data_IF_193251437898
#
_entry.id   IF_193251437898
#
_cell.length_a   1.000
_cell.length_b   1.000
_cell.length_c   1.000
_cell.angle_alpha   90.00
_cell.angle_beta   90.00
_cell.angle_gamma   90.00
#
_symmetry.space_group_name_H-M   'P 1'
#
loop_
_entity.id
_entity.type
_entity.pdbx_description
1 polymer ?
#
# COMPACT_ATOMS: atom_id res chain seq x y z
N UNK A 1 -8.78 12.06 18.85
CA UNK A 1 -10.09 12.42 18.32
C UNK A 1 -11.49 12.34 17.84
N UNK A 2 -11.86 11.13 17.54
CA UNK A 2 -13.13 10.34 17.52
C UNK A 2 -13.82 9.82 18.57
N UNK A 3 -12.84 9.35 19.19
CA UNK A 3 -13.87 8.81 20.87
C UNK A 3 -14.58 10.20 21.56
N UNK A 4 -13.64 11.27 21.32
CA UNK A 4 -14.21 12.42 22.26
C UNK A 4 -15.01 13.50 21.25
N UNK A 5 -14.96 13.25 20.24
CA UNK A 5 -16.87 13.68 19.69
C UNK A 5 -17.56 12.45 20.02
N UNK A 6 -17.51 11.31 19.68
CA UNK A 6 -18.36 10.32 19.91
C UNK A 6 -19.35 10.26 21.49
N UNK A 7 -18.08 10.67 22.39
CA UNK A 7 -18.90 10.88 23.74
C UNK A 7 -19.72 12.27 24.05
N UNK A 8 -19.03 13.21 23.32
CA UNK A 8 -19.89 14.48 23.40
C UNK A 8 -21.27 14.31 22.71
N UNK A 9 -21.16 13.90 21.98
CA UNK A 9 -22.76 13.53 20.86
C UNK A 9 -23.51 12.59 21.30
N UNK A 10 -23.03 11.96 22.36
CA UNK A 10 -23.32 10.99 22.93
C UNK A 10 -23.99 11.53 24.35
N UNK A 11 -23.72 12.91 24.84
CA UNK A 11 -23.63 13.55 25.81
C UNK A 11 -25.20 14.23 25.44
N UNK A 12 -25.56 14.49 24.62
CA UNK A 12 -26.45 15.72 23.23
C UNK A 12 -25.65 17.21 23.43
N UNK A 13 -24.14 16.93 23.16
CA UNK A 13 -22.99 18.41 23.36
C UNK A 13 -23.13 18.30 21.59
N UNK A 14 -23.35 19.03 20.97
CA UNK A 14 -23.47 20.20 19.55
C UNK A 14 -21.91 19.89 19.53
N UNK A 15 -21.29 19.27 18.37
CA UNK A 15 -20.07 19.35 17.76
C UNK A 15 -19.50 20.15 16.91
N UNK A 16 -18.49 21.26 16.84
CA UNK A 16 -18.75 21.70 15.66
C UNK A 16 -17.15 21.53 15.16
N UNK A 17 -17.31 21.37 13.60
CA UNK A 17 -15.04 21.09 12.94
C UNK A 17 -15.22 22.73 12.53
N UNK A 18 -14.07 23.39 12.55
CA UNK A 18 -13.20 24.45 12.43
C UNK A 18 -12.35 23.88 11.23
N UNK A 19 -12.65 24.03 9.63
CA UNK A 19 -11.44 23.79 8.72
C UNK A 19 -10.39 24.47 8.88
N UNK A 20 -9.40 23.66 8.54
CA UNK A 20 -7.47 24.10 8.66
C UNK A 20 -7.33 25.69 8.11
N UNK A 21 -8.29 25.67 7.09
CA UNK A 21 -8.33 26.92 6.39
C UNK A 21 -8.78 27.82 6.63
N UNK A 22 -9.91 27.56 7.53
CA UNK A 22 -10.64 28.94 8.03
C UNK A 22 -10.05 29.10 9.54
N UNK A 23 -9.78 28.22 10.28
CA UNK A 23 -8.64 28.75 11.41
C UNK A 23 -7.54 29.43 11.14
N UNK A 24 -6.73 29.21 10.05
CA UNK A 24 -5.56 30.07 10.20
C UNK A 24 -5.61 31.16 9.56
N UNK A 25 -6.79 31.57 8.47
CA UNK A 25 -7.13 33.16 8.41
C UNK A 25 -7.91 33.60 9.61
N UNK A 26 -8.27 32.78 10.74
CA UNK A 26 -8.91 33.65 11.65
C UNK A 26 -7.76 33.76 12.68
N UNK A 27 -7.08 32.47 12.66
CA UNK A 27 -5.96 32.78 13.54
C UNK A 27 -4.72 34.19 13.11
N UNK A 28 -4.71 33.97 12.18
CA UNK A 28 -4.11 35.59 11.18
C UNK A 28 -4.91 36.56 12.03
N UNK A 29 -6.06 36.88 12.30
CA UNK A 29 -6.51 38.58 12.80
C UNK A 29 -6.51 38.54 14.45
N UNK A 30 -6.01 37.05 14.88
CA UNK A 30 -5.35 37.70 16.36
C UNK A 30 -4.06 37.90 16.62
N UNK A 31 -3.79 38.70 17.49
CA UNK A 31 -2.51 39.18 17.75
C UNK A 31 -1.46 37.77 18.38
N UNK A 32 0.14 37.86 18.10
CA UNK A 32 0.80 36.96 18.20
C UNK A 32 0.84 35.78 17.14
N UNK A 33 2.13 35.51 17.26
CA UNK A 33 3.17 34.66 16.15
C UNK A 33 3.11 32.82 16.36
N UNK A 34 2.97 32.97 17.76
CA UNK A 34 3.94 31.56 18.64
C UNK A 34 2.25 30.45 18.10
N UNK A 35 3.08 29.46 17.82
CA UNK A 35 1.96 28.80 17.45
C UNK A 35 2.11 27.90 19.20
N UNK A 36 0.54 27.71 19.87
CA UNK A 36 0.86 26.80 21.01
C UNK A 36 -0.81 26.45 21.33
N UNK A 37 -1.21 24.96 21.51
CA UNK A 37 -1.99 24.67 21.78
C UNK A 37 -3.20 25.41 22.76
N UNK A 38 -2.67 26.30 23.23
CA UNK A 38 -3.56 26.89 24.27
C UNK A 38 -4.26 28.37 22.90
N UNK A 39 -3.30 28.77 22.30
CA UNK A 39 -3.55 29.89 20.98
C UNK A 39 -4.84 28.98 20.19
N UNK A 40 -4.52 28.07 19.51
CA UNK A 40 -5.45 27.09 19.02
C UNK A 40 -6.77 27.15 19.63
N UNK A 41 -6.61 26.54 20.64
CA UNK A 41 -8.11 26.37 21.57
C UNK A 41 -8.78 28.01 21.61
N UNK A 42 -8.07 28.84 22.09
CA UNK A 42 -8.88 30.37 22.23
C UNK A 42 -9.47 30.74 20.56
N UNK A 43 -8.77 30.63 19.62
CA UNK A 43 -9.14 30.66 17.97
C UNK A 43 -10.74 30.07 17.81
N UNK A 44 -10.62 28.94 18.42
CA UNK A 44 -11.48 27.78 18.13
C UNK A 44 -13.16 28.06 19.09
N UNK A 45 -12.68 28.31 19.83
CA UNK A 45 -13.85 28.85 21.55
C UNK A 45 -14.08 30.35 20.60
N UNK A 46 -13.07 31.11 20.46
CA UNK A 46 -13.57 32.70 19.46
C UNK A 46 -14.46 32.60 18.22
N UNK A 47 -13.80 31.75 17.32
CA UNK A 47 -15.04 31.07 16.34
C UNK A 47 -16.63 30.61 16.34
N UNK A 48 -16.59 29.70 17.38
CA UNK A 48 -17.32 29.28 18.02
C UNK A 48 -18.66 30.08 17.86
N UNK A 49 -18.23 31.05 19.09
CA UNK A 49 -18.96 32.19 19.72
C UNK A 49 -19.02 33.20 18.79
N UNK A 50 -18.39 33.46 18.23
CA UNK A 50 -18.46 35.02 16.92
C UNK A 50 -18.76 34.43 15.72
N UNK A 51 -18.34 33.49 15.10
CA UNK A 51 -18.50 33.23 13.75
C UNK A 51 -19.31 31.85 13.51
N UNK A 52 -20.21 31.53 14.33
CA UNK A 52 -20.70 29.89 14.18
C UNK A 52 -20.70 29.43 12.59
N UNK A 53 -21.23 29.82 11.90
CA UNK A 53 -21.03 29.77 10.08
C UNK A 53 -19.46 29.34 9.74
N UNK A 54 -19.23 29.46 9.87
CA UNK A 54 -17.44 29.08 9.79
C UNK A 54 -17.31 27.77 10.44
N UNK A 55 -18.00 26.94 11.41
CA UNK A 55 -18.11 25.90 11.99
C UNK A 55 -18.63 24.41 10.66
N UNK A 56 -18.74 23.68 10.56
CA UNK A 56 -19.28 22.50 9.98
C UNK A 56 -20.01 21.33 10.88
N UNK A 57 -20.94 21.51 11.14
CA UNK A 57 -21.72 20.40 12.10
C UNK A 57 -21.45 18.96 11.55
N UNK A 58 -20.79 18.38 12.74
CA UNK A 58 -20.69 16.77 12.71
C UNK A 58 -21.38 16.36 12.88
N UNK A 59 -22.51 15.43 11.84
CA UNK A 59 -23.22 15.03 11.65
C UNK A 59 -23.40 13.32 11.87
N UNK A 60 -24.43 12.21 11.56
CA UNK A 60 -23.87 10.88 11.30
C UNK A 60 -23.45 10.45 10.33
N UNK A 61 -23.27 11.39 8.73
CA UNK A 61 -22.80 11.54 7.38
C UNK A 61 -21.50 10.76 7.87
N UNK A 62 -20.94 11.89 8.99
CA UNK A 62 -19.35 11.35 9.62
C UNK A 62 -18.69 10.10 9.53
N UNK A 63 -19.79 9.21 10.27
CA UNK A 63 -19.35 7.77 9.99
C UNK A 63 -18.38 7.26 8.72
N UNK A 64 -19.54 7.27 7.79
CA UNK A 64 -18.68 6.94 6.00
C UNK A 64 -17.91 7.76 6.15
N UNK A 65 -17.86 9.01 6.05
CA UNK A 65 -15.89 9.91 5.98
C UNK A 65 -15.50 9.43 6.56
N UNK A 66 -15.52 9.03 8.30
CA UNK A 66 -14.38 8.55 9.31
C UNK A 66 -13.79 7.13 8.98
N UNK A 67 -14.64 6.16 8.30
CA UNK A 67 -14.52 4.93 7.38
C UNK A 67 -13.64 4.83 6.85
N UNK A 68 -14.08 6.07 5.25
CA UNK A 68 -13.13 5.66 4.20
C UNK A 68 -12.09 6.78 4.20
N UNK A 69 -11.97 7.79 5.50
CA UNK A 69 -10.66 7.99 5.83
C UNK A 69 -9.77 7.17 6.22
N UNK A 70 -10.37 6.18 7.18
CA UNK A 70 -9.39 4.91 7.85
C UNK A 70 -8.82 4.36 6.54
N UNK A 71 -9.67 3.59 6.00
CA UNK A 71 -10.12 2.22 5.33
C UNK A 71 -8.65 3.24 4.06
N UNK A 72 -8.95 4.38 3.30
CA UNK A 72 -8.18 4.97 2.60
C UNK A 72 -6.56 5.31 3.49
N UNK A 73 -6.44 5.85 4.48
CA UNK A 73 -5.21 5.90 5.30
C UNK A 73 -4.50 4.32 4.94
N UNK A 74 -5.36 3.12 5.55
CA UNK A 74 -4.66 1.92 5.75
C UNK A 74 -4.32 1.32 4.12
N UNK A 75 -5.00 1.73 2.84
CA UNK A 75 -3.78 1.24 1.93
C UNK A 75 -3.51 2.23 1.73
N UNK A 76 -2.72 3.40 1.60
CA UNK A 76 -1.70 3.94 1.60
C UNK A 76 -0.70 3.45 2.44
N UNK A 77 -0.52 2.70 3.72
CA UNK A 77 0.35 1.99 4.68
C UNK A 77 0.29 0.38 3.46
N UNK A 78 -0.35 -0.09 3.19
CA UNK A 78 -0.45 -1.54 2.29
C UNK A 78 0.36 -1.30 0.87
N UNK A 79 -0.04 -0.07 0.26
CA UNK A 79 1.11 0.61 -0.80
C UNK A 79 2.66 0.70 -0.74
N UNK A 80 2.67 1.06 0.49
CA UNK A 80 4.47 1.40 0.91
C UNK A 80 5.05 -0.18 1.31
N UNK A 81 4.33 -0.50 1.78
CA UNK A 81 4.59 -2.43 2.43
C UNK A 81 4.80 -3.09 0.87
N UNK A 82 3.87 -3.21 -0.01
CA UNK A 82 4.00 -3.50 -1.78
C UNK A 82 5.74 -3.26 -1.97
N UNK A 83 5.67 -1.68 -2.30
CA UNK A 83 6.71 -1.19 -2.93
C UNK A 83 7.83 -1.68 -2.24
N UNK A 84 8.15 -1.25 -0.81
CA UNK A 84 8.85 -2.13 0.16
C UNK A 84 9.50 -3.65 0.02
N UNK A 85 8.29 -4.83 0.14
CA UNK A 85 8.25 -5.97 -0.33
C UNK A 85 9.63 -6.19 -2.11
N UNK A 86 8.13 -5.45 -2.76
CA UNK A 86 8.78 -5.38 -4.46
C UNK A 86 10.46 -5.29 -4.05
N UNK A 87 10.40 -3.85 -3.96
CA UNK A 87 12.58 -3.87 -3.93
C UNK A 87 13.01 -4.24 -3.29
N UNK A 88 12.84 -5.13 -2.18
CA UNK A 88 13.87 -6.49 -1.48
C UNK A 88 13.62 -7.28 -2.42
N UNK A 89 12.87 -8.08 -3.38
CA UNK A 89 12.69 -9.41 -4.24
C UNK A 89 13.56 -8.53 -5.25
N UNK A 90 13.46 -7.65 -5.95
CA UNK A 90 14.14 -7.32 -7.05
C UNK A 90 15.92 -6.86 -6.73
N UNK A 91 16.15 -6.41 -5.51
CA UNK A 91 17.50 -5.63 -4.51
C UNK A 91 18.25 -7.60 -4.70
N UNK A 92 17.52 -8.70 -4.01
CA UNK A 92 17.51 -9.90 -4.62
C UNK A 92 18.31 -10.43 -5.45
N UNK A 93 17.20 -10.28 -6.40
CA UNK A 93 17.18 -10.83 -8.30
C UNK A 93 19.16 -9.62 -8.87
N UNK A 94 18.59 -8.58 -7.96
CA UNK A 94 19.73 -7.74 -8.72
C UNK A 94 21.37 -8.34 -8.63
N UNK A 95 21.74 -8.77 -7.05
CA UNK A 95 22.63 -9.43 -6.31
C UNK A 95 22.84 -10.69 -7.14
N UNK A 96 21.82 -11.68 -7.19
CA UNK A 96 22.06 -13.12 -8.11
C UNK A 96 21.78 -13.33 -9.29
N UNK A 97 21.35 -12.59 -9.96
CA UNK A 97 20.64 -12.67 -11.10
C UNK A 97 20.14 -11.74 -11.83
N UNK A 98 21.00 -10.52 -12.86
CA UNK A 98 20.45 -9.06 -12.92
C UNK A 98 19.60 -9.25 -14.37
N UNK A 99 19.96 -10.42 -14.90
CA UNK A 99 18.93 -10.59 -16.09
C UNK A 99 17.95 -11.25 -15.88
N UNK A 100 17.19 -11.74 -14.93
CA UNK A 100 16.20 -11.79 -14.19
C UNK A 100 15.51 -11.19 -13.38
N UNK A 101 16.38 -10.78 -12.97
CA UNK A 101 15.74 -9.21 -12.46
C UNK A 101 14.87 -7.77 -13.11
N UNK A 102 16.01 -7.90 -14.54
CA UNK A 102 15.42 -7.17 -15.66
C UNK A 102 14.01 -8.05 -16.23
N UNK A 103 13.84 -8.98 -16.17
CA UNK A 103 12.44 -9.78 -16.62
C UNK A 103 11.44 -9.97 -15.91
N UNK A 104 11.59 -10.24 -14.24
CA UNK A 104 10.75 -10.58 -13.30
C UNK A 104 10.60 -9.43 -12.66
N UNK A 105 11.24 -8.40 -12.54
CA UNK A 105 10.87 -7.03 -11.78
C UNK A 105 9.81 -5.91 -12.19
N UNK A 106 9.70 -6.41 -13.55
CA UNK A 106 8.60 -5.30 -13.85
C UNK A 106 7.05 -6.28 -13.77
N UNK A 107 7.35 -7.38 -13.43
CA UNK A 107 5.89 -8.14 -13.47
C UNK A 107 5.33 -8.37 -12.22
N UNK A 108 5.96 -8.08 -11.14
CA UNK A 108 5.97 -8.13 -9.67
C UNK A 108 4.79 -7.92 -9.18
N UNK A 109 3.87 -6.94 -9.87
CA UNK A 109 2.69 -6.52 -9.34
C UNK A 109 1.10 -7.70 -10.22
N UNK A 110 1.75 -9.54 -10.66
CA UNK A 110 1.26 -10.07 -10.59
C UNK A 110 1.19 -11.25 -10.14
N UNK A 111 0.57 -12.17 -9.72
CA UNK A 111 0.34 -12.74 -8.50
C UNK A 111 1.13 -14.22 -9.36
N UNK A 112 0.75 -14.38 -10.48
CA UNK A 112 1.60 -15.57 -11.24
C UNK A 112 2.86 -15.51 -11.57
N UNK A 113 3.52 -14.18 -11.71
CA UNK A 113 5.03 -14.56 -11.33
C UNK A 113 5.41 -14.41 -9.83
N UNK A 114 4.94 -13.67 -8.85
CA UNK A 114 5.09 -14.19 -7.69
C UNK A 114 5.13 -15.61 -7.42
N UNK A 115 3.69 -16.18 -7.73
CA UNK A 115 3.54 -17.67 -7.54
C UNK A 115 4.91 -18.45 -8.50
N UNK A 116 5.46 -18.01 -9.14
CA UNK A 116 6.83 -18.42 -10.15
C UNK A 116 7.80 -18.99 -9.02
N UNK A 117 8.16 -17.85 -8.45
CA UNK A 117 8.49 -16.77 -7.56
C UNK A 117 9.19 -18.14 -6.34
N UNK A 118 8.00 -17.78 -5.92
CA UNK A 118 7.34 -18.79 -4.61
C UNK A 118 8.04 -20.07 -4.82
N UNK A 119 7.62 -21.13 -5.84
CA UNK A 119 7.92 -22.01 -6.43
C UNK A 119 9.46 -22.68 -6.75
N UNK A 120 9.87 -21.39 -7.44
CA UNK A 120 11.49 -21.67 -8.24
C UNK A 120 11.77 -20.66 -7.83
N UNK A 121 12.23 -20.28 -6.56
CA UNK A 121 13.24 -18.70 -6.30
C UNK A 121 14.44 -18.52 -7.10
N UNK A 122 15.14 -19.70 -7.51
CA UNK A 122 16.60 -19.43 -7.59
C UNK A 122 16.51 -19.73 -8.77
N UNK A 123 17.83 -19.22 -9.81
CA UNK A 123 18.13 -19.64 -11.22
C UNK A 123 18.30 -20.71 -11.82
N UNK A 124 18.76 -21.92 -10.59
CA UNK A 124 19.09 -22.89 -10.65
C UNK A 124 17.60 -24.13 -10.97
N UNK A 125 17.13 -23.72 -9.88
CA UNK A 125 15.51 -23.93 -9.84
C UNK A 125 14.42 -23.82 -11.09
N UNK A 126 14.68 -22.90 -11.43
CA UNK A 126 13.85 -21.78 -12.74
C UNK A 126 14.66 -23.00 -14.08
N UNK A 127 15.95 -22.92 -14.08
CA UNK A 127 16.43 -23.98 -15.25
C UNK A 127 16.10 -25.38 -15.36
N UNK A 128 16.01 -25.97 -14.12
CA UNK A 128 15.50 -27.49 -13.71
C UNK A 128 13.95 -27.74 -13.76
N UNK A 129 13.44 -26.50 -13.67
CA UNK A 129 12.10 -26.47 -14.01
C UNK A 129 11.60 -26.53 -15.20
N UNK A 130 12.16 -25.38 -16.23
CA UNK A 130 12.18 -25.51 -17.92
C UNK A 130 10.95 -24.87 -17.92
N UNK A 131 11.11 -24.30 -19.57
CA UNK A 131 9.62 -23.68 -19.82
C UNK A 131 8.71 -24.25 -19.90
N UNK A 132 8.36 -25.66 -19.93
CA UNK A 132 7.01 -26.11 -19.97
C UNK A 132 6.37 -25.74 -18.59
N UNK A 133 7.14 -26.37 -17.56
CA UNK A 133 6.61 -25.85 -16.28
C UNK A 133 6.71 -24.65 -15.70
N UNK A 134 7.45 -23.42 -16.11
CA UNK A 134 7.22 -22.20 -15.48
C UNK A 134 6.18 -21.67 -16.72
N UNK A 135 5.47 -22.17 -17.66
CA UNK A 135 4.17 -21.93 -18.98
C UNK A 135 3.52 -21.96 -18.45
N UNK A 136 3.19 -23.10 -17.96
CA UNK A 136 1.75 -23.87 -17.08
C UNK A 136 1.74 -23.07 -15.67
N UNK A 137 2.79 -22.79 -15.03
CA UNK A 137 2.77 -22.32 -13.68
C UNK A 137 2.09 -20.56 -13.54
N UNK A 138 2.66 -20.37 -14.77
CA UNK A 138 2.23 -18.97 -15.09
C UNK A 138 0.12 -19.17 -15.57
N UNK A 139 0.27 -19.83 -16.58
CA UNK A 139 -1.28 -20.14 -16.91
C UNK A 139 -2.41 -20.61 -16.23
N UNK A 140 -1.98 -21.10 -15.00
CA UNK A 140 -3.06 -21.90 -14.14
C UNK A 140 -3.18 -20.66 -13.17
N UNK A 141 -2.31 -19.75 -12.68
CA UNK A 141 -2.75 -18.62 -12.07
C UNK A 141 -2.98 -16.96 -12.67
N UNK A 142 -3.67 -17.72 -14.07
CA UNK A 142 -4.14 -16.54 -14.83
C UNK A 142 -3.46 -15.66 -15.95
N UNK A 143 -2.29 -16.03 -15.87
CA UNK A 143 -1.39 -14.80 -16.62
C UNK A 143 -1.39 -15.70 -18.16
N UNK A 144 -2.42 -14.16 -18.96
CA UNK A 144 -2.46 -14.63 -20.49
C UNK A 144 -1.59 -14.63 -21.16
N UNK A 145 -0.23 -14.04 -21.09
CA UNK A 145 0.59 -13.73 -21.61
C UNK A 145 1.69 -14.97 -21.13
N UNK A 146 1.46 -15.67 -20.58
CA UNK A 146 2.25 -17.27 -19.89
C UNK A 146 3.13 -17.58 -20.94
N UNK A 147 2.89 -17.95 -22.25
CA UNK A 147 4.23 -18.21 -23.37
C UNK A 147 5.15 -17.13 -23.26
N UNK A 148 5.05 -16.49 -23.91
CA UNK A 148 6.21 -15.18 -24.21
C UNK A 148 6.76 -14.84 -22.42
N UNK A 149 5.96 -14.69 -21.37
CA UNK A 149 6.66 -14.71 -20.19
C UNK A 149 7.41 -15.40 -20.07
N UNK A 150 7.00 -17.08 -19.95
CA UNK A 150 8.01 -18.41 -19.85
C UNK A 150 9.40 -18.17 -20.76
N UNK A 151 9.15 -18.11 -22.22
CA UNK A 151 10.54 -17.78 -22.70
C UNK A 151 11.24 -16.98 -22.46
N UNK A 152 10.43 -15.58 -22.15
CA UNK A 152 11.90 -14.55 -21.70
C UNK A 152 12.31 -14.78 -20.05
N UNK A 153 11.96 -15.51 -19.57
CA UNK A 153 12.97 -16.39 -17.88
C UNK A 153 13.52 -17.18 -18.15
N UNK A 154 13.04 -17.72 -19.53
CA UNK A 154 14.52 -18.78 -19.83
C UNK A 154 15.62 -17.96 -20.91
N UNK A 155 14.98 -17.10 -21.52
CA UNK A 155 16.07 -16.24 -22.44
C UNK A 155 17.08 -15.43 -21.23
N UNK A 156 17.05 -14.94 -20.14
CA UNK A 156 17.26 -14.30 -19.13
C UNK A 156 18.35 -15.18 -18.47
N UNK A 157 17.81 -16.33 -17.93
CA UNK A 157 18.57 -17.92 -17.47
C UNK A 157 19.41 -17.64 -18.34
N UNK A 158 19.50 -17.98 -19.73
CA UNK A 158 20.61 -18.26 -20.54
C UNK A 158 21.73 -17.26 -20.31
N UNK A 159 21.74 -16.04 -20.37
CA UNK A 159 22.57 -14.21 -20.38
C UNK A 159 23.31 -15.09 -18.94
N UNK A 160 23.64 -15.73 -17.57
CA UNK A 160 24.26 -15.78 -16.74
C UNK A 160 24.28 -17.61 -16.73
N UNK A 161 25.93 -17.99 -16.66
CA UNK A 161 26.15 -19.10 -16.28
C UNK A 161 26.41 -19.62 -14.85
N UNK A 162 27.25 -18.07 -14.46
CA UNK A 162 27.50 -18.29 -12.92
C UNK A 162 26.70 -18.42 -12.06
N UNK A 163 26.55 -19.22 -10.63
CA UNK A 163 26.31 -18.92 -9.35
C UNK A 163 27.00 -17.92 -8.31
N UNK A 164 26.43 -17.51 -8.09
CA UNK A 164 26.77 -15.95 -7.30
C UNK A 164 26.79 -16.45 -5.91
N UNK A 165 27.86 -16.24 -4.73
CA UNK A 165 27.41 -16.53 -3.37
C UNK A 165 26.68 -15.92 -3.23
N UNK A 166 25.51 -16.80 -2.06
CA UNK A 166 24.42 -16.28 -1.43
C UNK A 166 23.06 -16.58 -1.92
N UNK A 167 23.37 -17.22 -3.12
CA UNK A 167 21.75 -17.87 -4.57
C UNK A 167 21.04 -18.53 -3.36
N UNK A 168 22.29 -19.67 -2.57
CA UNK A 168 20.90 -20.86 -1.87
C UNK A 168 20.61 -19.47 -0.46
N UNK A 169 20.78 -18.84 0.26
CA UNK A 169 20.19 -17.93 1.19
C UNK A 169 19.10 -16.77 0.37
N UNK A 170 19.21 -16.63 -1.03
CA UNK A 170 17.85 -15.89 -1.34
C UNK A 170 17.29 -16.72 -1.74
N UNK A 171 16.98 -17.97 -1.78
CA UNK A 171 16.24 -19.15 -2.13
C UNK A 171 15.56 -19.53 -1.06
N UNK A 172 15.84 -18.97 0.00
CA UNK A 172 14.98 -19.28 1.39
C UNK A 172 14.28 -18.10 1.54
N UNK A 173 14.78 -16.75 1.28
CA UNK A 173 14.14 -15.57 1.34
C UNK A 173 12.86 -15.15 0.34
N UNK A 174 13.56 -15.42 -0.75
CA UNK A 174 12.83 -14.98 -2.25
C UNK A 174 10.82 -15.71 -1.83
N UNK A 175 10.88 -16.74 -1.79
CA UNK A 175 9.23 -17.22 -1.36
C UNK A 175 8.77 -16.86 -0.52
N UNK A 176 9.38 -16.46 0.79
CA UNK A 176 8.29 -15.78 1.64
C UNK A 176 7.91 -14.27 1.23
N UNK A 177 8.99 -13.47 0.34
CA UNK A 177 8.42 -12.32 0.19
C UNK A 177 7.76 -12.57 -1.20
N UNK A 178 7.52 -13.33 -1.78
CA UNK A 178 6.52 -14.00 -2.77
C UNK A 178 5.43 -13.64 -2.46
N UNK A 179 5.26 -14.58 -1.69
CA UNK A 179 3.79 -14.94 -0.91
C UNK A 179 3.00 -13.78 -0.13
N UNK A 180 4.26 -12.90 0.92
CA UNK A 180 3.76 -11.39 1.21
C UNK A 180 3.67 -10.56 0.83
N UNK A 181 4.00 -10.38 -0.71
CA UNK A 181 3.85 -9.55 -1.75
C UNK A 181 2.36 -10.13 -2.12
N UNK A 182 2.12 -11.39 -2.58
CA UNK A 182 0.77 -11.65 -2.94
C UNK A 182 -0.15 -11.18 -1.90
N UNK A 183 0.09 -11.64 -0.49
CA UNK A 183 -0.78 -11.49 0.71
C UNK A 183 -1.01 -9.79 0.45
N UNK A 184 -0.70 -8.66 0.70
CA UNK A 184 -0.44 -7.37 0.58
C UNK A 184 -1.55 -7.13 -0.87
N UNK A 185 -1.52 -7.59 -1.85
CA UNK A 185 -2.23 -7.62 -3.25
C UNK A 185 -3.59 -7.97 -2.77
N UNK A 186 -3.96 -8.90 -2.34
CA UNK A 186 -5.36 -9.40 -1.74
C UNK A 186 -6.02 -8.84 -0.73
N UNK A 187 -4.77 -7.88 0.10
CA UNK A 187 -5.44 -6.85 1.20
C UNK A 187 -5.76 -6.06 0.86
N UNK A 188 -4.97 -5.25 -0.37
CA UNK A 188 -5.59 -4.01 -0.80
C UNK A 188 -6.80 -4.16 -1.69
N UNK A 189 -6.66 -5.39 -2.47
CA UNK A 189 -8.34 -5.59 -3.25
C UNK A 189 -9.37 -5.74 -2.61
N UNK A 190 -9.14 -5.97 -1.14
CA UNK A 190 -10.40 -6.21 -0.38
C UNK A 190 -10.62 -4.74 0.64
N UNK A 191 -9.66 -4.41 0.43
CA UNK A 191 -9.52 -2.49 1.02
C UNK A 191 -10.63 -1.83 0.08
N UNK A 192 -10.17 -2.11 -1.17
CA UNK A 192 -10.84 -1.50 -2.45
C UNK A 192 -11.97 -1.56 -3.13
N UNK A 193 -12.51 -2.92 -2.25
CA UNK A 193 -13.67 -3.13 -2.49
C UNK A 193 -14.82 -2.85 -1.43
N UNK A 194 -14.04 -2.69 -0.05
CA UNK A 194 -14.98 -1.89 1.15
C UNK A 194 -15.11 -0.38 0.70
N UNK A 195 -14.22 0.23 0.16
CA UNK A 195 -14.43 1.23 -0.19
C UNK A 195 -14.91 2.12 -1.50
N UNK A 196 -15.12 1.14 -2.04
CA UNK A 196 -16.10 1.10 -3.32
C UNK A 196 -17.87 0.92 -2.74
N UNK A 197 -17.69 0.16 -1.48
CA UNK A 197 -19.27 -0.03 -0.75
C UNK A 197 -19.53 1.06 -0.39
N UNK A 198 -18.60 1.97 -0.15
CA UNK A 198 -19.04 3.12 1.00
C UNK A 198 -19.68 4.17 0.30
N UNK A 199 -18.96 4.32 -1.11
CA UNK A 199 -19.30 5.07 -2.15
C UNK A 199 -20.29 5.02 -3.04
N UNK A 200 -20.87 4.09 -2.65
CA UNK A 200 -22.39 3.55 -3.57
C UNK A 200 -23.44 4.04 -3.02
#
# INVERSE_FOLDING_TARGET
GALAVAVAQNMGITVGYLPGLSMRRIADLSPGSAKTDQRDAAVIASAARTMPHTLRSITSSDEDAAALSMLTGFDLDLARQVNQVSNRIRGLYTQIHPALEGVLGPWLEHDSVLEVIATWPTPAALRKAGRARIDAKLKANGCRRHAAWAQAIVEALSKQTVTVAGTDAAGVVLPHLARQLIALHTQRADIAAQVEALVE
#
